data_IF_535827626508
#
_entry.id   IF_535827626508
#
_cell.length_a   1.000
_cell.length_b   1.000
_cell.length_c   1.000
_cell.angle_alpha   90.00
_cell.angle_beta   90.00
_cell.angle_gamma   90.00
#
_symmetry.space_group_name_H-M   'P 1'
#
loop_
_entity.id
_entity.type
_entity.pdbx_description
1 polymer ?
#
# COMPACT_ATOMS: atom_id res chain seq x y z
N UNK A 1 -56.65 -58.10 26.21
CA UNK A 1 -55.69 -58.97 25.25
C UNK A 1 -55.39 -58.52 24.05
N UNK A 2 -54.38 -58.44 23.32
CA UNK A 2 -53.88 -58.54 21.77
C UNK A 2 -54.33 -57.09 21.01
N UNK A 3 -53.34 -56.20 20.92
CA UNK A 3 -52.41 -56.34 19.71
C UNK A 3 -52.97 -55.78 18.59
N UNK A 4 -51.90 -54.47 17.86
CA UNK A 4 -51.79 -54.24 16.50
C UNK A 4 -52.88 -53.84 15.86
N UNK A 5 -53.08 -52.70 15.17
CA UNK A 5 -51.61 -51.88 14.09
C UNK A 5 -53.09 -50.40 13.71
N UNK A 6 -52.11 -49.73 13.61
CA UNK A 6 -51.65 -49.00 12.10
C UNK A 6 -50.72 -47.52 12.29
N UNK A 7 -49.73 -46.98 11.55
CA UNK A 7 -49.29 -45.74 11.25
C UNK A 7 -50.38 -44.46 11.56
N UNK A 8 -49.65 -43.40 11.85
CA UNK A 8 -49.30 -42.06 10.77
C UNK A 8 -48.42 -41.03 11.09
N UNK A 9 -48.00 -40.74 10.44
CA UNK A 9 -46.72 -39.79 9.87
C UNK A 9 -45.93 -39.25 11.23
N UNK A 10 -44.43 -38.73 10.95
CA UNK A 10 -43.65 -37.75 10.61
C UNK A 10 -44.15 -36.38 10.84
N UNK A 11 -43.42 -36.04 11.71
CA UNK A 11 -43.01 -34.46 12.17
C UNK A 11 -42.42 -34.26 12.02
N UNK A 12 -41.33 -33.48 11.19
CA UNK A 12 -40.99 -31.86 10.80
C UNK A 12 -39.27 -31.73 12.35
N UNK A 13 -38.30 -31.92 11.69
CA UNK A 13 -37.27 -31.02 11.97
C UNK A 13 -36.90 -30.35 11.14
N UNK A 14 -37.14 -28.80 10.85
CA UNK A 14 -36.48 -28.56 9.56
C UNK A 14 -35.13 -27.62 10.30
N UNK A 15 -34.08 -28.29 9.94
CA UNK A 15 -32.53 -28.07 9.70
C UNK A 15 -32.44 -26.89 8.64
N UNK A 16 -33.08 -25.66 8.59
CA UNK A 16 -32.55 -24.65 7.97
C UNK A 16 -31.31 -24.70 7.47
N UNK A 17 -30.57 -25.15 6.69
CA UNK A 17 -28.56 -24.95 6.73
C UNK A 17 -28.64 -23.98 5.98
N UNK A 18 -28.34 -23.25 6.66
CA UNK A 18 -27.10 -21.80 6.04
C UNK A 18 -26.16 -22.08 5.23
N UNK A 19 -26.57 -22.52 4.30
CA UNK A 19 -25.48 -22.55 3.67
C UNK A 19 -24.80 -21.17 2.78
N UNK A 20 -23.37 -20.82 3.61
CA UNK A 20 -22.48 -19.73 3.69
C UNK A 20 -21.40 -20.41 3.25
N UNK A 21 -21.60 -20.96 1.75
CA UNK A 21 -20.26 -21.88 0.98
C UNK A 21 -19.80 -21.06 -0.11
N UNK A 22 -19.35 -18.99 0.88
CA UNK A 22 -18.58 -18.38 -0.02
C UNK A 22 -17.33 -19.26 0.15
N UNK A 23 -16.19 -19.42 -1.27
CA UNK A 23 -15.31 -20.39 -1.17
C UNK A 23 -14.28 -18.59 -1.37
N UNK A 24 -13.78 -19.01 -0.17
CA UNK A 24 -12.93 -17.68 -0.61
C UNK A 24 -11.54 -18.06 -1.39
N UNK A 25 -11.64 -17.97 -2.48
CA UNK A 25 -10.58 -17.90 -3.47
C UNK A 25 -8.92 -17.51 -2.35
N UNK A 26 -8.37 -18.51 -2.30
CA UNK A 26 -7.17 -18.11 -1.05
C UNK A 26 -6.39 -17.01 -2.42
N UNK A 27 -6.51 -15.77 -2.49
CA UNK A 27 -5.80 -14.68 -2.79
C UNK A 27 -4.13 -15.13 -3.07
N UNK A 28 -3.32 -15.66 -3.77
CA UNK A 28 -1.82 -15.61 -3.84
C UNK A 28 -1.33 -14.88 -2.96
N UNK A 29 -0.33 -15.20 -2.14
CA UNK A 29 0.52 -13.80 -1.45
C UNK A 29 1.43 -12.93 -2.74
N UNK A 30 1.58 -11.77 -2.34
CA UNK A 30 2.38 -11.02 -3.18
C UNK A 30 3.40 -11.50 -2.89
N UNK A 31 4.96 -11.42 -4.02
CA UNK A 31 6.15 -12.37 -4.20
C UNK A 31 6.69 -11.23 -3.36
N UNK A 32 7.64 -11.88 -2.47
CA UNK A 32 8.44 -11.19 -1.65
C UNK A 32 9.15 -10.12 -2.53
N UNK A 33 9.58 -9.32 -1.59
CA UNK A 33 9.89 -8.04 -1.66
C UNK A 33 11.52 -7.82 -2.25
N UNK A 34 11.79 -8.11 -3.49
CA UNK A 34 13.52 -7.78 -3.62
C UNK A 34 13.82 -6.42 -3.43
N UNK A 35 15.17 -6.43 -2.22
CA UNK A 35 15.57 -5.04 -2.05
C UNK A 35 15.81 -4.67 -3.51
N UNK A 36 16.37 -3.26 -3.28
CA UNK A 36 16.67 -2.43 -4.33
C UNK A 36 17.59 -1.03 -4.08
N UNK A 37 18.19 -0.68 -4.58
CA UNK A 37 18.81 0.85 -4.11
C UNK A 37 18.18 1.93 -5.37
N UNK A 38 17.94 3.17 -4.54
CA UNK A 38 17.27 4.25 -4.72
C UNK A 38 18.65 4.69 -5.64
N UNK A 39 18.06 5.04 -7.02
CA UNK A 39 19.21 5.45 -7.91
C UNK A 39 19.68 6.79 -7.97
N UNK A 40 20.68 6.57 -8.69
CA UNK A 40 21.78 8.30 -8.59
C UNK A 40 20.64 9.02 -9.18
N UNK A 41 19.68 8.82 -10.46
CA UNK A 41 19.48 9.69 -11.17
C UNK A 41 17.62 10.35 -10.40
N UNK A 42 17.71 9.36 -9.63
CA UNK A 42 16.08 9.62 -8.29
C UNK A 42 15.30 11.10 -8.83
N UNK A 43 16.00 11.82 -8.62
CA UNK A 43 14.62 13.07 -9.45
C UNK A 43 14.41 12.92 -10.52
N UNK A 44 14.85 12.53 -11.65
CA UNK A 44 14.51 11.91 -12.53
C UNK A 44 13.47 11.21 -13.14
N UNK A 45 13.85 9.94 -12.08
CA UNK A 45 12.34 8.97 -11.48
C UNK A 45 11.76 9.30 -11.00
N UNK A 46 11.61 9.94 -10.07
CA UNK A 46 10.56 11.07 -9.42
C UNK A 46 9.49 11.51 -9.98
N UNK A 47 10.62 12.54 -10.62
CA UNK A 47 9.50 13.58 -11.88
C UNK A 47 8.43 12.23 -12.70
N UNK A 48 9.63 11.42 -13.67
CA UNK A 48 8.78 10.42 -14.22
C UNK A 48 7.59 9.86 -13.83
N UNK A 49 8.39 9.12 -12.37
CA UNK A 49 6.80 8.72 -11.73
C UNK A 49 5.53 9.63 -11.56
N UNK A 50 5.78 10.66 -11.32
CA UNK A 50 4.77 11.62 -10.87
C UNK A 50 3.94 12.18 -12.14
N UNK A 51 4.44 12.32 -13.12
CA UNK A 51 3.81 12.66 -14.39
C UNK A 51 3.37 11.03 -14.72
N UNK A 52 3.71 9.74 -15.05
CA UNK A 52 3.01 8.68 -15.00
C UNK A 52 1.67 8.75 -14.35
N UNK A 53 1.31 8.68 -12.83
CA UNK A 53 0.30 8.47 -11.77
C UNK A 53 -0.30 9.64 -12.54
N UNK A 54 -0.25 11.00 -12.67
CA UNK A 54 -0.96 12.10 -13.21
C UNK A 54 -2.09 11.33 -14.08
N UNK A 55 -0.87 10.73 -15.24
CA UNK A 55 -1.56 10.37 -16.53
C UNK A 55 -2.46 9.33 -16.24
N UNK A 56 -2.43 8.58 -15.96
CA UNK A 56 -3.13 7.10 -15.72
C UNK A 56 -4.72 8.24 -14.39
N UNK A 57 -4.77 9.22 -14.02
CA UNK A 57 -5.32 9.39 -13.16
C UNK A 57 -5.29 9.02 -12.26
N UNK A 58 -4.53 8.61 -11.36
CA UNK A 58 -4.26 8.23 -10.15
C UNK A 58 -4.52 9.56 -9.09
N UNK A 59 -5.78 9.44 -8.24
CA UNK A 59 -6.25 11.03 -7.44
C UNK A 59 -5.12 10.51 -5.55
N UNK A 60 -3.97 10.37 -5.82
CA UNK A 60 -2.72 10.25 -5.01
C UNK A 60 -3.00 11.67 -3.90
N UNK A 61 -2.98 11.99 -2.72
CA UNK A 61 -3.41 13.95 -1.98
C UNK A 61 -1.38 13.77 -1.91
N UNK A 62 -1.25 15.21 -1.71
CA UNK A 62 0.23 15.89 -0.95
C UNK A 62 0.11 14.98 0.24
N UNK A 63 -0.73 15.12 1.57
CA UNK A 63 -1.23 14.91 2.45
C UNK A 63 -0.98 13.49 2.69
N UNK A 64 -1.52 12.65 1.63
CA UNK A 64 -0.68 10.83 1.96
C UNK A 64 0.46 10.96 1.80
N UNK A 65 1.19 11.62 0.75
CA UNK A 65 2.67 10.96 0.67
C UNK A 65 3.16 12.06 1.40
N UNK A 66 3.13 13.14 2.35
CA UNK A 66 3.44 13.88 2.94
C UNK A 66 3.50 13.23 4.92
N UNK A 67 2.50 12.35 4.50
CA UNK A 67 2.30 11.92 5.91
C UNK A 67 3.69 10.43 5.69
N UNK A 68 4.09 10.02 4.62
CA UNK A 68 5.13 8.98 4.73
C UNK A 68 6.29 9.80 4.84
N UNK A 69 6.80 11.06 4.26
CA UNK A 69 8.03 12.13 4.20
C UNK A 69 8.47 12.25 5.77
N UNK A 70 7.14 12.47 6.68
CA UNK A 70 7.39 12.54 7.89
C UNK A 70 8.36 11.66 8.48
N UNK A 71 7.63 10.35 8.72
CA UNK A 71 8.15 9.33 9.41
C UNK A 71 9.80 9.06 8.64
N UNK A 72 10.23 9.00 7.52
CA UNK A 72 11.21 9.70 6.83
C UNK A 72 12.36 10.52 7.07
N UNK A 73 11.95 11.80 7.27
CA UNK A 73 12.45 13.10 8.17
C UNK A 73 12.56 12.69 9.45
N UNK A 74 12.06 12.06 10.07
CA UNK A 74 12.14 12.13 11.88
C UNK A 74 13.37 11.20 12.12
N UNK A 75 13.69 9.85 11.33
CA UNK A 75 14.65 9.45 10.62
C UNK A 75 16.14 9.48 10.68
N UNK A 76 15.88 10.34 9.53
CA UNK A 76 17.24 11.08 8.35
C UNK A 76 17.48 12.38 9.30
N UNK A 77 16.62 13.47 10.19
CA UNK A 77 17.17 14.30 10.88
C UNK A 77 18.04 13.76 12.25
N UNK A 78 17.64 12.18 12.53
CA UNK A 78 18.81 11.79 13.64
C UNK A 78 20.06 11.44 12.82
N UNK A 79 19.42 10.65 11.95
CA UNK A 79 21.27 10.29 11.20
C UNK A 79 22.21 10.94 10.69
N UNK A 80 21.73 12.33 9.87
CA UNK A 80 22.11 13.47 9.25
C UNK A 80 23.26 13.95 10.26
N UNK A 81 23.62 14.08 11.42
CA UNK A 81 24.04 14.65 12.22
C UNK A 81 25.10 13.16 12.98
N UNK A 82 25.05 12.29 12.48
CA UNK A 82 25.99 10.77 12.73
C UNK A 82 26.90 11.12 11.42
N UNK A 83 28.18 10.58 12.22
CA UNK A 83 29.64 9.96 11.53
C UNK A 83 29.37 8.63 10.99
N UNK A 84 28.98 7.97 11.65
CA UNK A 84 28.75 6.37 11.92
C UNK A 84 28.19 5.74 10.06
N UNK A 85 28.91 5.46 9.49
CA UNK A 85 28.60 4.58 8.00
C UNK A 85 26.49 3.88 8.25
N UNK A 86 27.21 3.01 9.28
CA UNK A 86 25.73 2.66 9.66
C UNK A 86 25.00 3.28 10.69
N UNK A 87 23.55 2.76 10.20
CA UNK A 87 22.26 3.71 11.02
C UNK A 87 22.41 3.07 12.59
N UNK A 88 22.08 3.98 12.94
CA UNK A 88 21.54 3.28 14.74
C UNK A 88 20.71 2.13 15.31
N UNK A 89 20.47 1.88 16.09
CA UNK A 89 19.76 0.62 16.24
C UNK A 89 18.35 1.05 16.31
N UNK A 90 17.86 2.41 16.89
CA UNK A 90 16.74 2.73 17.12
C UNK A 90 16.56 3.44 15.89
N UNK A 91 17.35 3.66 14.46
CA UNK A 91 16.66 4.67 13.15
C UNK A 91 16.43 2.93 12.53
N UNK A 92 17.24 1.59 12.75
CA UNK A 92 16.65 0.36 11.77
C UNK A 92 15.61 0.41 12.40
N UNK A 93 15.08 0.37 13.80
CA UNK A 93 14.11 0.20 14.07
C UNK A 93 12.47 1.06 13.80
N UNK A 94 13.02 1.93 13.68
CA UNK A 94 11.91 3.40 13.07
C UNK A 94 11.88 2.85 11.35
N UNK A 95 12.90 2.13 10.56
CA UNK A 95 12.81 2.36 9.25
C UNK A 95 12.06 0.87 8.89
N UNK A 96 12.31 -0.24 9.84
CA UNK A 96 11.55 -1.59 9.90
C UNK A 96 9.36 -1.16 10.62
N UNK A 97 9.58 -0.22 11.10
CA UNK A 97 8.00 0.11 11.25
C UNK A 97 7.54 1.18 9.89
N UNK A 98 8.50 1.53 9.71
CA UNK A 98 8.01 2.73 7.85
C UNK A 98 7.51 1.87 7.10
N UNK A 99 8.25 0.50 6.98
CA UNK A 99 8.39 -0.58 6.32
C UNK A 99 6.61 -1.17 6.22
N UNK A 100 6.64 -1.33 7.78
CA UNK A 100 5.37 -2.23 7.87
C UNK A 100 4.28 -1.61 7.60
N UNK A 101 4.44 -0.08 7.94
CA UNK A 101 3.28 1.00 7.80
C UNK A 101 2.93 1.63 5.96
N UNK A 102 3.81 1.35 5.45
CA UNK A 102 3.64 1.08 3.35
C UNK A 102 3.20 -0.04 3.61
N UNK A 103 3.73 -1.02 3.86
CA UNK A 103 3.02 -2.39 3.87
C UNK A 103 1.03 -1.98 4.26
N UNK A 104 0.75 -1.68 4.83
CA UNK A 104 -0.37 -1.79 5.68
C UNK A 104 -1.09 -0.54 4.72
N UNK A 105 -1.04 0.57 4.11
CA UNK A 105 -1.27 1.82 3.02
C UNK A 105 -1.40 0.78 1.96
N UNK A 106 -0.94 0.09 1.21
CA UNK A 106 -0.80 -0.59 0.29
C UNK A 106 -2.21 -1.24 0.23
N UNK A 107 -2.16 -2.03 1.12
CA UNK A 107 -3.01 -3.13 1.52
C UNK A 107 -4.30 -2.51 1.66
N UNK A 108 -4.82 -1.29 2.64
CA UNK A 108 -5.82 -0.92 2.91
C UNK A 108 -6.66 0.23 2.13
N UNK A 109 -6.03 0.84 0.98
CA UNK A 109 -6.68 1.27 0.12
C UNK A 109 -7.77 0.85 -0.65
N UNK A 110 -8.86 1.15 -0.24
CA UNK A 110 -9.93 0.45 -1.04
C UNK A 110 -10.51 0.75 -2.43
N UNK A 111 -9.56 1.40 -3.31
CA UNK A 111 -9.77 2.00 -4.58
C UNK A 111 -11.10 2.93 -4.29
N UNK A 112 -10.60 4.17 -5.51
CA UNK A 112 -11.57 5.44 -5.69
C UNK A 112 -12.31 4.58 -7.14
N UNK A 113 -13.42 4.31 -6.66
CA UNK A 113 -14.79 4.14 -8.02
C UNK A 113 -14.93 5.70 -8.53
N UNK A 114 -14.83 6.42 -9.64
CA UNK A 114 -15.23 7.42 -9.93
C UNK A 114 -16.29 7.39 -10.67
N UNK A 115 -17.54 7.62 -9.25
CA UNK A 115 -18.95 7.95 -9.80
C UNK A 115 -18.78 9.66 -9.72
N UNK A 116 -18.60 9.79 -11.39
CA UNK A 116 -19.26 11.00 -11.95
C UNK A 116 -19.37 10.43 -12.96
N UNK A 117 -21.39 10.52 -13.29
CA UNK A 117 -21.41 10.08 -14.59
C UNK A 117 -21.68 8.32 -14.75
N UNK A 118 -23.04 7.85 -14.73
CA UNK A 118 -23.32 6.86 -14.86
C UNK A 118 -23.49 6.19 -16.25
N UNK A 119 -22.70 5.96 -17.39
CA UNK A 119 -22.96 5.64 -18.46
C UNK A 119 -22.62 4.31 -18.35
N UNK A 120 -23.59 3.11 -18.47
CA UNK A 120 -23.55 1.90 -18.72
C UNK A 120 -22.93 1.81 -19.73
N UNK A 121 -22.34 0.94 -19.89
CA UNK A 121 -21.22 0.70 -21.00
C UNK A 121 -19.95 0.43 -20.88
N UNK A 122 -18.93 0.57 -19.76
CA UNK A 122 -17.44 0.76 -19.98
C UNK A 122 -16.69 0.22 -18.44
N UNK A 123 -16.33 -0.88 -18.38
CA UNK A 123 -15.97 -1.22 -17.24
C UNK A 123 -15.38 -0.36 -16.36
N UNK A 124 -15.64 0.30 -15.12
CA UNK A 124 -14.91 1.12 -14.56
C UNK A 124 -13.67 0.13 -13.63
N UNK A 125 -12.52 0.94 -14.29
CA UNK A 125 -11.48 0.54 -13.31
C UNK A 125 -10.84 0.92 -12.56
N UNK A 126 -10.80 0.35 -11.29
CA UNK A 126 -11.16 0.85 -9.88
C UNK A 126 -9.50 0.99 -9.67
N UNK A 127 -9.44 2.34 -9.51
CA UNK A 127 -7.79 2.88 -8.88
C UNK A 127 -7.63 2.84 -7.68
N UNK A 128 -6.32 2.13 -7.35
CA UNK A 128 -5.91 2.14 -6.10
C UNK A 128 -4.77 3.05 -5.53
N UNK A 129 -5.28 4.38 -5.31
CA UNK A 129 -3.94 5.31 -5.77
C UNK A 129 -2.72 5.27 -4.74
N UNK A 130 -2.67 4.74 -3.51
CA UNK A 130 -1.46 4.19 -2.56
C UNK A 130 -0.96 3.20 -3.04
N UNK A 131 -1.95 1.88 -3.76
CA UNK A 131 -1.43 0.84 -4.13
C UNK A 131 -0.15 0.85 -5.47
N UNK A 132 -1.03 1.95 -6.29
CA UNK A 132 -0.35 2.40 -7.41
C UNK A 132 1.35 3.31 -7.17
N UNK A 133 0.83 4.46 -6.59
CA UNK A 133 2.19 5.14 -5.73
C UNK A 133 3.00 4.09 -5.50
N UNK A 134 2.77 3.03 -4.30
CA UNK A 134 3.46 2.57 -3.83
C UNK A 134 4.44 1.76 -5.10
N UNK A 135 3.94 1.11 -5.76
CA UNK A 135 4.39 0.61 -6.77
C UNK A 135 5.25 0.42 -7.46
N UNK A 136 4.51 2.21 -8.59
CA UNK A 136 5.06 2.91 -9.17
C UNK A 136 6.90 3.46 -8.43
N UNK A 137 6.47 4.04 -7.22
CA UNK A 137 7.83 4.35 -6.92
C UNK A 137 8.88 3.55 -5.26
N UNK A 138 8.72 2.18 -5.81
CA UNK A 138 9.13 1.00 -5.59
C UNK A 138 9.92 0.94 -3.80
N UNK A 139 9.04 1.84 -3.04
CA UNK A 139 8.89 2.23 -1.94
C UNK A 139 9.28 1.06 -1.11
N UNK A 140 8.90 0.04 -0.83
CA UNK A 140 8.97 -1.68 -0.42
C UNK A 140 10.19 -1.73 -0.72
N UNK A 141 10.64 -2.06 -2.05
CA UNK A 141 12.44 -2.44 -2.19
C UNK A 141 13.68 -1.39 -1.92
N UNK A 142 13.14 -0.28 -1.57
CA UNK A 142 14.07 1.00 -1.52
C UNK A 142 14.01 0.27 -0.12
N UNK A 143 13.09 1.07 0.83
CA UNK A 143 13.19 0.53 2.26
C UNK A 143 13.75 -0.85 2.51
N UNK A 144 13.68 -2.04 2.20
CA UNK A 144 14.46 -3.48 2.42
C UNK A 144 15.92 -2.80 1.84
N UNK A 145 16.23 -2.48 0.99
CA UNK A 145 17.28 -2.07 0.19
C UNK A 145 18.42 -1.33 1.05
N UNK A 146 17.84 -0.37 1.84
CA UNK A 146 18.85 0.60 2.91
C UNK A 146 19.02 -0.22 4.06
N UNK A 147 18.39 -1.14 4.41
CA UNK A 147 19.01 -2.17 5.28
C UNK A 147 19.81 -1.29 6.76
N UNK A 148 21.17 -1.45 6.69
CA UNK A 148 21.89 -0.54 7.86
C UNK A 148 22.38 0.45 7.40
N UNK A 149 22.53 1.13 5.74
CA UNK A 149 23.39 1.73 5.31
C UNK A 149 22.62 2.90 5.37
N UNK A 150 23.81 4.24 6.06
CA UNK A 150 23.49 5.96 6.29
C UNK A 150 22.99 6.23 4.85
N UNK A 151 24.31 6.11 3.87
CA UNK A 151 24.04 7.13 2.57
C UNK A 151 23.09 6.49 2.05
N UNK A 152 22.38 5.02 2.11
CA UNK A 152 20.94 4.85 1.38
C UNK A 152 19.89 5.60 1.87
N UNK A 153 19.91 5.09 3.17
CA UNK A 153 19.04 6.40 3.99
C UNK A 153 18.57 7.56 3.63
N UNK A 154 19.85 8.88 3.53
CA UNK A 154 20.12 9.87 3.04
C UNK A 154 19.62 9.71 1.86
N UNK A 155 20.05 8.59 0.63
CA UNK A 155 19.19 8.97 -0.50
C UNK A 155 18.02 8.62 -0.88
N UNK A 156 17.17 7.87 0.15
CA UNK A 156 15.64 7.65 0.12
C UNK A 156 15.08 8.96 0.69
N UNK A 157 15.53 9.55 1.93
CA UNK A 157 14.75 11.09 2.32
C UNK A 157 14.73 11.71 0.59
N UNK A 158 15.73 12.25 0.31
CA UNK A 158 15.74 13.10 -0.75
C UNK A 158 14.85 12.62 -2.02
N UNK A 159 14.98 11.15 -2.27
CA UNK A 159 14.11 11.07 -2.75
C UNK A 159 12.23 11.07 -2.38
N UNK A 160 12.57 10.50 -1.05
CA UNK A 160 10.96 11.04 -0.60
C UNK A 160 10.27 12.46 -1.11
N UNK A 161 11.36 13.43 -0.95
CA UNK A 161 11.14 15.32 -0.33
C UNK A 161 11.14 15.13 -2.60
N UNK A 162 11.59 14.70 -3.43
CA UNK A 162 11.87 14.71 -4.93
C UNK A 162 10.44 14.59 -5.29
N UNK A 163 9.43 12.93 -4.66
CA UNK A 163 8.15 12.56 -4.49
C UNK A 163 7.20 13.71 -4.74
N UNK A 164 7.46 14.04 -2.84
CA UNK A 164 6.34 15.43 -2.61
C UNK A 164 6.84 16.73 -3.76
N UNK A 165 7.57 17.30 -3.90
CA UNK A 165 7.70 18.27 -4.56
C UNK A 165 7.36 18.76 -5.81
N UNK A 166 7.36 17.30 -6.49
CA UNK A 166 6.57 16.93 -8.43
C UNK A 166 5.40 16.88 -7.90
N UNK A 167 5.07 16.08 -7.12
CA UNK A 167 4.04 15.74 -7.18
C UNK A 167 2.98 17.47 -6.89
N UNK A 168 3.83 18.14 -6.19
CA UNK A 168 3.01 19.57 -5.48
C UNK A 168 3.22 20.35 -7.37
N UNK A 169 4.36 20.30 -7.57
CA UNK A 169 4.43 21.01 -9.36
C UNK A 169 3.41 20.55 -9.73
N UNK A 170 2.98 19.48 -10.31
CA UNK A 170 1.97 19.35 -10.79
C UNK A 170 0.98 19.21 -10.73
N UNK A 171 0.77 20.36 -9.47
CA UNK A 171 -0.73 20.28 -9.34
C UNK A 171 -1.37 19.42 -8.32
N UNK A 172 -0.78 18.45 -7.87
CA UNK A 172 -1.47 17.33 -6.70
C UNK A 172 -2.59 17.89 -5.78
N UNK A 173 -3.41 17.31 -5.46
CA UNK A 173 -4.35 17.77 -4.57
C UNK A 173 -4.03 17.81 -3.18
N UNK A 174 -4.14 18.94 -2.61
CA UNK A 174 -3.79 19.33 -1.11
C UNK A 174 -5.36 18.65 -0.54
N UNK A 175 -5.27 18.03 0.48
CA UNK A 175 -6.54 17.64 1.33
C UNK A 175 -6.22 17.98 2.87
#
# INVERSE_FOLDING_TARGET
MCIRTERVATQMAEQNSNSRGGKDQQKALPPETIPKKVPENYVDEAERIMRSLKNSGTTITTSKIRSLLSLVTDIYNKENTSTEDKLQPDSVVKLDLMRVRIAYEYGRDKGESKSRNKEEGSGKETVYPMREFITQAHLLEYLKGISTDRADLIRFAHYMEALVAFHRYLGGKEN
#
